data_IF_985117583952
#
_entry.id   IF_985117583952
#
_cell.length_a   1.000
_cell.length_b   1.000
_cell.length_c   1.000
_cell.angle_alpha   90.00
_cell.angle_beta   90.00
_cell.angle_gamma   90.00
#
_symmetry.space_group_name_H-M   'P 1'
#
loop_
_entity.id
_entity.type
_entity.pdbx_description
1 polymer ?
#
# COMPACT_ATOMS: atom_id res chain seq x y z
N UNK A 1 -17.73 -7.59 1.50
CA UNK A 1 -17.15 -8.27 2.51
C UNK A 1 -17.68 -8.27 3.56
N UNK A 2 -18.27 -9.17 4.64
CA UNK A 2 -18.05 -9.11 6.01
C UNK A 2 -16.60 -9.30 7.02
N UNK A 3 -16.66 -7.85 7.55
CA UNK A 3 -15.21 -8.00 8.22
C UNK A 3 -15.33 -9.08 9.53
N UNK A 4 -14.40 -9.85 10.00
CA UNK A 4 -14.17 -11.14 10.82
C UNK A 4 -13.22 -10.06 11.68
N UNK A 5 -14.31 -10.31 12.92
CA UNK A 5 -14.76 -9.10 14.36
C UNK A 5 -13.34 -9.61 15.09
N UNK A 6 -12.98 -10.93 14.65
CA UNK A 6 -11.42 -11.88 15.70
C UNK A 6 -10.62 -10.78 14.86
N UNK A 7 -10.09 -10.68 13.59
CA UNK A 7 -9.11 -9.99 12.79
C UNK A 7 -8.98 -8.73 13.56
N UNK A 8 -10.05 -8.32 13.39
CA UNK A 8 -10.60 -6.52 13.75
C UNK A 8 -10.05 -6.38 15.43
N UNK A 9 -10.38 -7.21 16.16
CA UNK A 9 -10.04 -7.20 17.43
C UNK A 9 -8.65 -7.45 17.66
N UNK A 10 -8.06 -7.98 17.03
CA UNK A 10 -6.07 -8.32 16.91
C UNK A 10 -5.55 -7.12 16.60
N UNK A 11 -6.14 -6.71 15.31
CA UNK A 11 -5.41 -5.82 14.77
C UNK A 11 -5.37 -4.42 16.02
N UNK A 12 -6.20 -4.20 16.36
CA UNK A 12 -6.25 -2.91 17.33
C UNK A 12 -5.74 -3.43 18.59
N UNK A 13 -5.62 -4.54 19.06
CA UNK A 13 -4.65 -4.90 20.10
C UNK A 13 -3.14 -4.83 19.60
N UNK A 14 -2.64 -5.20 18.05
CA UNK A 14 -1.47 -5.18 17.81
C UNK A 14 -1.40 -3.42 17.44
N UNK A 15 -2.10 -3.03 16.84
CA UNK A 15 -1.82 -1.21 17.20
C UNK A 15 -1.66 -0.55 18.19
N UNK A 16 -1.94 -0.93 19.58
CA UNK A 16 -2.26 -0.55 20.79
C UNK A 16 -0.85 -0.69 21.70
N UNK A 17 -0.07 -2.23 21.22
CA UNK A 17 1.61 -2.63 20.88
C UNK A 17 2.52 -1.38 20.12
N UNK A 18 2.00 -0.57 19.17
CA UNK A 18 2.96 0.25 18.50
C UNK A 18 3.20 -0.27 17.37
N UNK A 19 2.70 -1.75 17.19
CA UNK A 19 2.87 -2.30 15.36
C UNK A 19 2.24 -1.46 14.39
N UNK A 20 3.07 -1.22 13.44
CA UNK A 20 3.03 -0.69 11.87
C UNK A 20 1.73 -1.54 11.31
N UNK A 21 1.36 -0.79 10.05
CA UNK A 21 0.16 -1.20 9.39
C UNK A 21 0.88 -2.50 8.44
N UNK A 22 2.07 -2.61 8.10
CA UNK A 22 3.03 -3.40 7.30
C UNK A 22 3.45 -4.29 8.24
N UNK A 23 3.94 -4.29 9.33
CA UNK A 23 4.11 -5.10 10.24
C UNK A 23 2.99 -6.32 10.07
N UNK A 24 1.62 -5.77 10.64
CA UNK A 24 0.58 -6.57 11.05
C UNK A 24 0.22 -6.72 9.84
N UNK A 25 0.04 -6.79 8.40
CA UNK A 25 -0.64 -7.29 7.43
C UNK A 25 0.14 -8.46 7.09
N UNK A 26 1.50 -8.15 7.21
CA UNK A 26 2.89 -8.92 6.97
C UNK A 26 2.11 -10.66 7.87
N UNK A 27 2.69 -10.09 8.98
CA UNK A 27 2.09 -11.02 10.03
C UNK A 27 0.68 -12.27 9.87
N UNK A 28 -0.35 -11.02 9.33
CA UNK A 28 -1.81 -11.72 8.92
C UNK A 28 -1.85 -12.65 7.88
N UNK A 29 -0.55 -12.31 6.46
CA UNK A 29 -0.42 -12.82 5.20
C UNK A 29 0.24 -13.66 5.57
N UNK A 30 1.28 -14.04 6.51
CA UNK A 30 2.03 -15.00 7.07
C UNK A 30 1.26 -16.23 7.95
N UNK A 31 0.23 -15.85 8.58
CA UNK A 31 -0.49 -16.38 9.36
C UNK A 31 -1.72 -17.31 8.33
N UNK A 32 -1.84 -16.99 6.97
CA UNK A 32 -2.39 -17.47 6.20
C UNK A 32 -3.84 -17.09 5.58
N UNK A 33 -3.67 -15.61 5.85
CA UNK A 33 -4.82 -14.47 5.72
C UNK A 33 -4.53 -14.02 4.46
N UNK A 34 -5.66 -13.96 3.20
CA UNK A 34 -5.59 -13.51 2.48
C UNK A 34 -4.60 -12.19 2.33
N UNK A 35 -4.07 -11.35 2.01
CA UNK A 35 -3.65 -9.66 1.75
C UNK A 35 -4.98 -8.95 1.71
N UNK A 36 -5.46 -9.14 0.88
CA UNK A 36 -6.94 -8.19 0.92
C UNK A 36 -7.99 -8.02 1.74
N UNK A 37 -8.09 -9.24 2.32
CA UNK A 37 -8.63 -9.91 3.76
C UNK A 37 -7.96 -8.97 4.56
N UNK A 38 -6.95 -9.19 4.93
CA UNK A 38 -6.13 -8.57 5.87
C UNK A 38 -6.33 -6.82 6.12
N UNK A 39 -5.75 -6.70 4.72
CA UNK A 39 -6.51 -5.02 4.23
C UNK A 39 -7.78 -4.31 4.82
N UNK A 40 -8.62 -4.84 4.07
CA UNK A 40 -9.64 -5.02 4.50
C UNK A 40 -10.56 -4.91 6.31
N UNK A 41 -9.66 -5.75 6.62
CA UNK A 41 -10.06 -5.77 8.34
C UNK A 41 -9.27 -4.68 9.06
N UNK A 42 -7.86 -4.36 8.38
CA UNK A 42 -7.66 -3.38 8.92
C UNK A 42 -8.23 -2.01 8.87
N UNK A 43 -8.43 -1.91 8.08
CA UNK A 43 -9.56 -0.48 7.37
C UNK A 43 -10.75 -0.54 8.50
N UNK A 44 -11.32 -1.84 8.82
CA UNK A 44 -12.39 -1.75 9.74
C UNK A 44 -11.79 -1.28 10.93
N UNK A 45 -10.70 -2.45 11.34
CA UNK A 45 -9.56 -2.15 13.17
C UNK A 45 -9.64 -0.39 13.20
N UNK A 46 -9.27 0.63 11.81
CA UNK A 46 -9.04 1.87 12.29
C UNK A 46 -10.19 3.01 12.03
N UNK A 47 -10.64 2.39 11.08
CA UNK A 47 -12.80 3.32 10.97
C UNK A 47 -13.27 3.74 12.13
N UNK A 48 -13.23 2.85 13.40
CA UNK A 48 -14.50 3.39 14.08
C UNK A 48 -13.60 4.73 14.86
N UNK A 49 -12.87 5.36 14.84
CA UNK A 49 -11.80 6.39 15.29
C UNK A 49 -11.97 7.60 14.51
N UNK A 50 -11.70 7.04 13.17
CA UNK A 50 -12.08 7.95 12.13
C UNK A 50 -13.25 8.72 12.03
N UNK A 51 -14.54 8.21 12.09
CA UNK A 51 -15.57 8.19 11.88
C UNK A 51 -16.07 9.25 12.64
N UNK A 52 -16.02 8.98 14.07
CA UNK A 52 -16.18 9.95 15.32
C UNK A 52 -15.38 11.37 15.25
N UNK A 53 -13.94 10.93 15.11
CA UNK A 53 -13.61 12.21 14.81
C UNK A 53 -14.25 13.22 13.41
N UNK A 54 -14.63 12.49 12.48
CA UNK A 54 -15.20 13.59 11.14
C UNK A 54 -16.36 14.32 11.67
N UNK A 55 -17.26 12.88 12.27
CA UNK A 55 -18.43 14.10 12.68
C UNK A 55 -18.37 14.66 13.54
N UNK A 56 -17.21 14.75 14.61
CA UNK A 56 -16.80 16.03 15.44
C UNK A 56 -16.79 17.06 14.67
N UNK A 57 -15.48 17.07 13.70
CA UNK A 57 -15.23 18.26 12.85
C UNK A 57 -16.69 18.82 12.35
N UNK A 58 -17.34 18.15 11.05
CA UNK A 58 -18.30 18.47 10.56
C UNK A 58 -19.30 19.32 11.49
N UNK A 59 -19.67 18.43 12.81
CA UNK A 59 -20.37 19.37 14.36
C UNK A 59 -19.96 20.48 14.34
N UNK A 60 -18.92 20.39 14.50
CA UNK A 60 -18.10 21.70 15.14
C UNK A 60 -17.74 22.86 14.35
N UNK A 61 -17.92 22.36 13.08
CA UNK A 61 -18.15 23.38 11.49
C UNK A 61 -19.62 23.90 11.61
N UNK A 62 -20.46 23.34 11.61
CA UNK A 62 -21.74 23.41 11.57
C UNK A 62 -22.39 24.87 13.40
N UNK A 63 -21.66 24.19 14.15
CA UNK A 63 -21.85 25.14 15.28
C UNK A 63 -21.01 26.77 15.08
N UNK A 64 -19.92 26.47 14.85
CA UNK A 64 -18.83 27.38 14.40
C UNK A 64 -19.33 28.33 12.94
N UNK A 65 -20.04 27.89 12.38
CA UNK A 65 -20.79 28.83 11.47
C UNK A 65 -21.84 29.69 12.00
N UNK A 66 -22.85 29.10 12.49
CA UNK A 66 -24.02 29.33 13.54
C UNK A 66 -23.84 30.38 14.44
N UNK A 67 -22.57 30.15 15.26
CA UNK A 67 -22.32 31.08 16.01
C UNK A 67 -21.63 32.37 15.40
N UNK A 68 -20.86 32.50 13.81
CA UNK A 68 -20.25 33.53 13.44
C UNK A 68 -21.67 34.35 12.83
N UNK A 69 -22.90 33.49 12.36
CA UNK A 69 -24.15 34.13 12.17
C UNK A 69 -24.38 34.96 12.78
N UNK A 70 -24.48 34.51 14.21
CA UNK A 70 -25.58 34.93 15.26
C UNK A 70 -24.74 36.25 15.70
N UNK A 71 -22.97 36.12 15.80
CA UNK A 71 -22.21 37.17 16.14
C UNK A 71 -22.40 38.20 15.27
N UNK A 72 -22.65 38.11 13.65
CA UNK A 72 -22.54 39.19 13.10
C UNK A 72 -23.97 39.79 13.04
N UNK A 73 -24.58 39.44 13.06
CA UNK A 73 -26.23 39.86 13.23
C UNK A 73 -25.93 40.79 14.40
N UNK A 74 -25.89 40.01 15.72
CA UNK A 74 -26.10 40.51 16.77
C UNK A 74 -24.85 42.26 16.16
N UNK A 75 -23.71 42.05 16.09
CA UNK A 75 -22.99 43.32 15.74
C UNK A 75 -23.31 44.71 14.90
N UNK A 76 -24.05 44.08 13.50
CA UNK A 76 -24.32 45.30 12.89
C UNK A 76 -26.17 45.24 13.11
N UNK A 77 -26.96 44.98 14.44
CA UNK A 77 -27.91 45.02 14.18
C UNK A 77 -29.19 45.33 12.76
N UNK A 78 -27.99 44.16 11.82
CA UNK A 78 -29.34 43.73 10.79
C UNK A 78 -30.34 43.21 11.04
N UNK A 79 -31.45 43.02 10.33
CA UNK A 79 -32.61 41.91 10.47
C UNK A 79 -32.04 40.32 10.39
N UNK A 80 -32.18 39.41 11.11
CA UNK A 80 -31.52 38.10 11.29
C UNK A 80 -32.08 37.95 10.14
N UNK A 81 -32.89 37.40 9.47
CA UNK A 81 -33.38 36.57 8.09
C UNK A 81 -32.59 37.62 6.64
N UNK A 82 -32.00 38.81 7.06
CA UNK A 82 -30.87 39.48 6.23
C UNK A 82 -29.63 38.38 6.13
N UNK A 83 -29.38 38.42 7.34
CA UNK A 83 -27.98 38.06 7.30
C UNK A 83 -27.60 36.57 7.42
N UNK A 84 -28.71 35.87 7.78
CA UNK A 84 -28.88 34.68 7.33
C UNK A 84 -28.87 34.15 5.42
N UNK A 85 -29.51 35.17 4.46
CA UNK A 85 -29.76 35.28 3.84
C UNK A 85 -28.05 35.63 2.74
N UNK A 86 -27.51 36.26 3.54
CA UNK A 86 -26.24 36.84 3.56
C UNK A 86 -24.95 36.07 3.89
N UNK A 87 -25.38 34.65 4.43
CA UNK A 87 -24.59 33.50 4.53
C UNK A 87 -24.72 32.54 3.67
N UNK A 88 -25.91 32.49 3.15
CA UNK A 88 -26.57 31.12 2.52
C UNK A 88 -25.44 30.39 1.11
N UNK A 89 -24.68 31.09 0.53
CA UNK A 89 -23.61 30.57 0.26
C UNK A 89 -22.94 29.59 0.88
N UNK A 90 -22.36 30.14 2.14
CA UNK A 90 -21.48 29.16 3.01
C UNK A 90 -22.53 27.89 3.29
N UNK A 91 -23.67 28.22 3.96
CA UNK A 91 -24.60 27.27 4.03
C UNK A 91 -24.58 26.49 3.46
N UNK A 92 -25.25 26.36 2.67
CA UNK A 92 -25.37 25.88 1.34
C UNK A 92 -24.10 24.57 0.98
N UNK A 93 -22.75 25.48 1.13
CA UNK A 93 -21.43 24.83 0.75
C UNK A 93 -21.24 23.68 1.83
N UNK A 94 -21.56 23.95 3.59
CA UNK A 94 -21.40 23.29 4.40
C UNK A 94 -22.34 22.23 3.79
N UNK A 95 -23.35 22.10 3.65
CA UNK A 95 -24.22 21.16 4.09
C UNK A 95 -24.17 19.96 2.79
N UNK A 96 -23.50 20.62 1.74
CA UNK A 96 -22.86 20.21 0.15
C UNK A 96 -21.35 19.30 0.79
N UNK A 97 -20.46 20.01 1.29
CA UNK A 97 -19.91 19.30 1.52
C UNK A 97 -20.41 18.04 2.59
N UNK A 98 -20.40 18.14 3.82
CA UNK A 98 -21.34 17.09 5.05
C UNK A 98 -21.70 16.06 3.87
N UNK A 99 -22.78 16.18 3.07
CA UNK A 99 -23.18 14.96 2.11
C UNK A 99 -22.25 14.66 1.36
N UNK A 100 -21.42 15.45 0.24
CA UNK A 100 -20.35 14.76 -0.30
C UNK A 100 -19.65 13.79 0.51
N UNK A 101 -19.04 14.16 1.97
CA UNK A 101 -18.06 13.84 2.87
C UNK A 101 -19.09 12.14 3.36
N UNK A 102 -20.02 12.32 3.70
CA UNK A 102 -21.01 11.26 4.20
C UNK A 102 -20.91 10.22 3.60
N UNK A 103 -21.47 10.47 1.82
CA UNK A 103 -21.60 9.79 1.19
C UNK A 103 -20.29 9.47 0.28
N UNK A 104 -19.40 9.67 0.01
CA UNK A 104 -18.11 9.92 -0.72
C UNK A 104 -18.33 9.77 -2.07
N UNK A 105 -19.19 10.49 -2.48
CA UNK A 105 -20.07 10.41 -4.09
C UNK A 105 -19.21 12.22 -4.12
N UNK A 106 -18.84 12.09 -5.22
CA UNK A 106 -18.96 13.78 -6.13
C UNK A 106 -17.89 14.81 -5.27
N UNK A 107 -16.71 13.77 -4.69
CA UNK A 107 -15.31 14.44 -4.16
C UNK A 107 -14.46 15.17 -4.80
N UNK A 108 -14.77 14.69 -6.14
CA UNK A 108 -13.91 15.65 -7.47
C UNK A 108 -15.10 17.04 -7.71
N UNK A 109 -16.13 17.23 -7.31
CA UNK A 109 -16.73 18.52 -7.28
C UNK A 109 -16.71 19.13 -5.78
N UNK A 110 -16.10 18.88 -4.85
CA UNK A 110 -16.17 19.68 -3.84
C UNK A 110 -15.08 20.61 -3.49
N UNK A 111 -14.42 20.64 -4.18
CA UNK A 111 -13.52 21.85 -4.60
C UNK A 111 -13.65 23.14 -5.17
N UNK A 112 -14.71 23.19 -6.28
CA UNK A 112 -15.42 23.99 -7.22
C UNK A 112 -16.58 24.17 -7.09
N UNK A 113 -17.53 23.97 -5.51
CA UNK A 113 -18.79 24.43 -5.74
C UNK A 113 -18.80 25.28 -4.43
N UNK A 114 -18.18 25.66 -3.74
CA UNK A 114 -17.75 26.71 -3.09
C UNK A 114 -17.89 28.35 -4.21
N UNK A 115 -17.29 27.92 -4.88
CA UNK A 115 -17.16 29.00 -5.98
C UNK A 115 -18.36 29.34 -6.57
N UNK A 116 -19.06 28.07 -7.63
CA UNK A 116 -20.33 27.71 -8.10
C UNK A 116 -21.13 28.79 -6.93
N UNK A 117 -21.66 28.42 -5.41
CA UNK A 117 -22.67 28.79 -5.15
C UNK A 117 -21.88 30.48 -4.66
N UNK A 118 -21.00 30.79 -4.57
CA UNK A 118 -20.68 32.65 -4.09
C UNK A 118 -21.11 33.23 -5.68
N UNK A 119 -20.62 32.93 -6.63
CA UNK A 119 -20.81 33.12 -8.22
C UNK A 119 -22.36 33.40 -8.18
N UNK A 120 -23.30 32.41 -8.20
CA UNK A 120 -24.79 32.78 -7.66
C UNK A 120 -25.75 33.57 -7.00
N UNK A 121 -24.73 33.66 -5.96
CA UNK A 121 -25.21 35.05 -4.85
C UNK A 121 -24.71 35.82 -5.41
N UNK A 122 -23.93 35.81 -6.05
CA UNK A 122 -23.03 37.97 -6.58
C UNK A 122 -23.99 37.98 -7.85
N UNK A 123 -24.27 37.15 -8.47
CA UNK A 123 -25.35 37.12 -9.73
C UNK A 123 -27.49 37.44 -9.01
N UNK A 124 -27.83 36.82 -8.02
CA UNK A 124 -29.02 37.51 -7.60
C UNK A 124 -28.36 38.41 -6.81
N UNK A 125 -27.38 38.93 -5.82
CA UNK A 125 -27.23 40.24 -5.57
C UNK A 125 -27.11 41.36 -6.35
N UNK A 126 -27.04 41.22 -7.45
CA UNK A 126 -26.67 42.09 -8.77
C UNK A 126 -28.14 42.34 -9.15
N UNK A 127 -28.91 41.60 -9.31
CA UNK A 127 -30.18 41.67 -9.78
C UNK A 127 -31.48 42.18 -8.85
N UNK A 128 -30.22 42.50 -7.02
CA UNK A 128 -31.31 42.98 -6.46
C UNK A 128 -32.29 42.75 -5.81
N UNK A 129 -32.59 41.31 -5.91
CA UNK A 129 -34.05 40.55 -5.72
C UNK A 129 -34.59 40.60 -3.98
N UNK A 130 -35.19 40.66 -3.77
CA UNK A 130 -34.95 40.16 -1.83
C UNK A 130 -34.88 39.85 -1.50
N UNK A 131 -33.73 39.13 -0.44
CA UNK A 131 -33.68 40.45 0.75
C UNK A 131 -32.28 41.04 0.37
N UNK A 132 -31.53 40.99 -0.96
CA UNK A 132 -30.60 41.45 -1.09
C UNK A 132 -30.22 42.57 -1.01
N UNK A 133 -31.18 43.61 -1.87
CA UNK A 133 -31.08 45.07 -2.58
C UNK A 133 -30.41 46.22 -1.43
N UNK A 134 -30.13 46.24 -0.03
CA UNK A 134 -29.56 46.55 0.92
C UNK A 134 -28.09 46.29 1.72
N UNK A 135 -27.59 45.18 0.98
CA UNK A 135 -26.60 44.56 1.03
C UNK A 135 -25.20 44.62 0.50
N UNK A 136 -24.10 45.06 0.88
CA UNK A 136 -22.78 44.75 0.39
C UNK A 136 -22.66 43.59 -0.28
N UNK A 137 -23.42 43.23 -1.32
CA UNK A 137 -22.91 41.55 -2.06
C UNK A 137 -21.88 41.40 -2.13
N UNK A 138 -21.05 42.43 -2.48
CA UNK A 138 -19.52 42.14 -3.27
C UNK A 138 -18.75 41.84 -2.44
N UNK A 139 -18.56 42.39 -0.65
CA UNK A 139 -18.13 41.55 0.36
C UNK A 139 -18.36 40.55 1.27
N UNK A 140 -19.72 40.40 0.66
CA UNK A 140 -20.77 38.87 1.31
C UNK A 140 -20.05 37.95 0.39
N UNK A 141 -19.74 37.97 -0.76
CA UNK A 141 -19.71 36.48 -1.84
C UNK A 141 -18.46 36.50 -1.80
N UNK A 142 -17.28 37.69 -1.23
CA UNK A 142 -16.07 37.30 -0.48
C UNK A 142 -15.74 36.39 0.18
N UNK A 143 -16.26 37.15 1.40
CA UNK A 143 -16.24 36.60 2.64
C UNK A 143 -16.91 34.80 2.88
N UNK A 144 -17.83 34.65 2.28
CA UNK A 144 -18.67 33.29 1.65
C UNK A 144 -17.73 32.51 1.16
N UNK A 145 -17.33 32.95 0.12
CA UNK A 145 -15.98 32.04 -0.71
C UNK A 145 -15.26 32.01 0.33
N UNK A 146 -14.09 32.56 0.79
CA UNK A 146 -13.18 32.48 1.97
C UNK A 146 -13.49 31.31 2.90
N UNK A 147 -15.01 31.61 3.47
CA UNK A 147 -15.18 30.83 4.90
C UNK A 147 -15.42 29.49 4.46
N UNK A 148 -16.25 29.26 3.16
CA UNK A 148 -16.43 27.92 2.64
C UNK A 148 -15.00 27.36 2.25
N UNK A 149 -14.06 27.92 1.63
CA UNK A 149 -13.03 27.30 1.41
C UNK A 149 -12.19 26.83 2.71
N UNK A 150 -12.45 27.31 4.12
CA UNK A 150 -11.51 27.43 4.84
C UNK A 150 -12.41 25.48 6.02
N UNK A 151 -13.63 26.16 5.56
CA UNK A 151 -14.75 24.80 6.22
C UNK A 151 -14.45 23.38 5.16
N UNK A 152 -14.00 23.25 3.89
CA UNK A 152 -13.79 22.77 3.26
C UNK A 152 -12.51 22.03 3.37
N UNK A 153 -11.46 22.81 3.96
CA UNK A 153 -9.79 22.43 4.14
C UNK A 153 -10.35 21.48 5.48
N UNK A 154 -10.53 22.06 6.58
CA UNK A 154 -10.97 21.80 7.73
C UNK A 154 -11.86 20.56 7.86
N UNK A 155 -12.69 20.26 7.19
CA UNK A 155 -13.65 18.86 6.90
C UNK A 155 -12.62 17.82 6.19
N UNK A 156 -11.93 18.22 4.96
CA UNK A 156 -11.24 17.69 4.36
C UNK A 156 -10.04 17.14 4.48
N UNK A 157 -9.84 17.83 5.81
CA UNK A 157 -8.23 17.41 6.11
C UNK A 157 -7.83 16.11 7.29
N UNK A 158 -8.55 16.06 7.34
CA UNK A 158 -8.59 14.63 8.37
C UNK A 158 -8.26 13.56 7.47
N UNK A 159 -9.54 13.30 6.03
CA UNK A 159 -9.12 12.39 5.05
C UNK A 159 -7.80 12.40 3.96
N UNK A 160 -7.50 13.60 3.88
CA UNK A 160 -6.16 13.68 3.45
C UNK A 160 -5.15 13.34 3.97
N UNK A 161 -5.14 13.74 5.42
CA UNK A 161 -3.70 13.24 6.26
C UNK A 161 -3.40 11.95 6.74
N UNK A 162 -4.95 10.99 6.51
CA UNK A 162 -4.63 9.60 6.47
C UNK A 162 -4.22 9.25 5.39
N UNK A 163 -4.62 9.56 3.92
CA UNK A 163 -4.19 9.31 2.78
C UNK A 163 -2.81 9.10 2.91
N UNK A 164 -2.04 10.05 3.33
CA UNK A 164 -0.36 10.34 3.60
C UNK A 164 0.19 9.23 4.43
N UNK A 165 0.02 9.28 5.50
CA UNK A 165 -0.07 8.62 6.61
C UNK A 165 0.21 7.16 6.45
N UNK A 166 -1.32 6.61 5.29
CA UNK A 166 -1.15 5.08 5.06
C UNK A 166 -0.86 5.10 3.29
N UNK A 167 -0.20 6.27 2.64
CA UNK A 167 0.19 6.19 1.62
C UNK A 167 1.42 4.96 2.22
N UNK A 168 1.30 3.70 1.23
CA UNK A 168 2.63 2.80 1.56
C UNK A 168 3.47 3.99 1.16
N UNK A 169 5.22 4.09 1.97
CA UNK A 169 6.54 4.85 1.83
C UNK A 169 6.53 4.78 0.38
N UNK A 170 6.06 5.62 -1.05
CA UNK A 170 6.54 5.74 -2.27
C UNK A 170 7.81 4.58 -2.26
N UNK A 171 7.79 3.90 -2.76
CA UNK A 171 8.93 2.33 -2.85
C UNK A 171 9.48 3.53 -3.16
N UNK A 172 11.03 3.50 -2.27
CA UNK A 172 11.86 4.58 -2.76
C UNK A 172 12.62 3.30 -3.95
N UNK A 173 13.10 3.71 -5.01
CA UNK A 173 13.08 3.18 -6.45
C UNK A 173 14.80 2.31 -5.83
N UNK A 174 14.65 0.73 -5.39
CA UNK A 174 15.23 0.32 -4.75
C UNK A 174 16.39 0.06 -5.62
N UNK A 175 17.56 0.78 -5.29
CA UNK A 175 18.70 0.75 -6.27
C UNK A 175 18.91 -1.34 -6.50
N UNK A 176 19.96 -1.18 -7.65
CA UNK A 176 20.15 -2.47 -8.45
C UNK A 176 20.97 -2.98 -7.16
N UNK A 177 21.25 -2.32 -5.95
CA UNK A 177 22.11 -3.03 -5.17
C UNK A 177 21.36 -3.09 -4.45
N UNK A 178 20.40 -2.78 -3.57
CA UNK A 178 19.29 -3.21 -2.88
C UNK A 178 18.56 -4.59 -3.22
N UNK A 179 18.16 -4.83 -4.62
CA UNK A 179 17.53 -6.26 -4.78
C UNK A 179 18.69 -7.41 -5.04
N UNK A 180 20.41 -7.03 -5.09
CA UNK A 180 21.16 -7.64 -5.48
C UNK A 180 21.47 -8.66 -4.00
N UNK A 181 20.99 -7.77 -3.00
CA UNK A 181 21.53 -8.50 -1.61
C UNK A 181 19.95 -9.17 -1.33
N UNK A 182 19.37 -8.66 -1.67
CA UNK A 182 18.08 -10.22 -1.54
C UNK A 182 18.43 -11.10 -2.28
N UNK A 183 18.55 -11.10 -3.65
CA UNK A 183 18.89 -12.03 -4.62
C UNK A 183 19.98 -12.88 -3.48
N UNK A 184 21.26 -11.96 -2.85
CA UNK A 184 22.19 -13.03 -2.35
C UNK A 184 21.62 -14.12 -1.29
N UNK A 185 20.98 -13.50 -0.03
CA UNK A 185 20.55 -14.15 1.21
C UNK A 185 19.50 -15.31 0.68
N UNK A 186 18.64 -15.00 -0.30
CA UNK A 186 17.45 -15.77 -0.61
C UNK A 186 18.30 -17.00 -1.28
N UNK A 187 19.37 -16.79 -2.20
CA UNK A 187 20.14 -17.78 -2.97
C UNK A 187 20.97 -19.00 -1.69
N UNK A 188 22.05 -18.15 -0.67
CA UNK A 188 22.27 -18.94 0.75
C UNK A 188 21.32 -19.59 1.34
N UNK A 189 19.86 -18.93 1.33
CA UNK A 189 18.71 -20.03 2.59
C UNK A 189 18.57 -20.91 1.50
N UNK A 190 18.42 -20.76 -0.01
CA UNK A 190 17.96 -22.34 -0.45
C UNK A 190 18.95 -22.96 -0.64
N UNK A 191 20.50 -22.56 -0.15
CA UNK A 191 21.56 -23.53 -0.23
C UNK A 191 21.86 -24.16 0.92
N UNK A 192 21.63 -23.74 1.76
CA UNK A 192 21.08 -24.41 2.97
C UNK A 192 20.35 -25.70 3.14
N UNK A 193 19.14 -24.91 2.95
CA UNK A 193 17.83 -26.09 2.73
C UNK A 193 18.71 -27.35 1.67
N UNK A 194 18.85 -26.66 0.18
CA UNK A 194 19.69 -28.51 -0.46
C UNK A 194 20.67 -29.19 0.06
N UNK A 195 21.33 -28.01 1.00
CA UNK A 195 22.49 -29.16 2.44
C UNK A 195 21.81 -30.05 3.37
N UNK A 196 20.47 -29.54 3.77
CA UNK A 196 19.71 -30.71 4.64
C UNK A 196 18.55 -31.32 4.21
N UNK A 197 18.09 -31.32 3.11
CA UNK A 197 17.17 -32.15 2.42
C UNK A 197 18.49 -33.11 1.48
N UNK A 198 18.93 -32.95 0.41
CA UNK A 198 20.31 -34.00 0.29
C UNK A 198 21.04 -34.07 0.91
N UNK A 199 21.12 -34.37 2.24
CA UNK A 199 22.28 -34.95 3.29
C UNK A 199 22.40 -36.49 2.68
N UNK A 200 23.64 -36.95 3.03
CA UNK A 200 23.94 -38.10 3.19
C UNK A 200 23.13 -39.21 3.49
N UNK A 201 21.95 -38.69 4.70
CA UNK A 201 21.26 -39.71 5.39
C UNK A 201 20.40 -40.05 4.65
N UNK A 202 19.65 -39.31 3.42
CA UNK A 202 19.11 -39.40 2.83
C UNK A 202 19.85 -39.92 1.00
N UNK A 203 20.73 -39.86 1.01
CA UNK A 203 20.99 -40.67 0.06
C UNK A 203 21.96 -39.90 -0.69
N UNK A 204 21.96 -38.44 -0.45
CA UNK A 204 22.28 -37.40 -1.28
C UNK A 204 23.87 -37.30 -1.06
N UNK A 205 24.36 -36.87 -2.10
CA UNK A 205 26.12 -36.72 -2.35
C UNK A 205 26.77 -35.07 -2.35
N UNK A 206 27.84 -35.01 -2.22
CA UNK A 206 28.34 -33.82 -2.06
C UNK A 206 28.38 -33.30 -3.72
N UNK A 207 28.65 -33.99 -4.93
CA UNK A 207 28.58 -34.16 -6.29
C UNK A 207 26.94 -33.73 -6.26
N UNK A 208 26.16 -34.42 -5.99
CA UNK A 208 24.45 -34.12 -6.38
C UNK A 208 24.17 -32.73 -5.56
N UNK A 209 24.35 -32.19 -4.30
CA UNK A 209 24.29 -30.61 -4.16
C UNK A 209 24.85 -30.01 -5.11
N UNK A 210 26.03 -29.98 -5.48
CA UNK A 210 26.86 -29.23 -5.96
C UNK A 210 26.09 -28.98 -7.29
N UNK A 211 25.59 -29.83 -8.15
CA UNK A 211 24.88 -30.01 -9.39
C UNK A 211 23.66 -28.63 -8.85
N UNK A 212 23.10 -29.02 -8.09
CA UNK A 212 22.20 -27.81 -8.20
C UNK A 212 21.96 -26.69 -7.17
N UNK A 213 23.28 -26.34 -6.87
CA UNK A 213 23.69 -25.48 -5.70
C UNK A 213 23.96 -23.92 -6.35
N UNK A 214 23.60 -23.10 -5.94
CA UNK A 214 24.21 -21.88 -6.71
C UNK A 214 25.18 -21.42 -6.29
N UNK A 215 26.03 -21.10 -6.94
CA UNK A 215 27.61 -20.79 -6.53
C UNK A 215 28.13 -19.50 -6.02
N UNK A 216 28.55 -19.14 -5.00
CA UNK A 216 28.77 -18.09 -4.42
C UNK A 216 29.45 -17.23 -5.36
N UNK A 217 30.08 -17.47 -6.26
CA UNK A 217 30.78 -16.90 -7.36
C UNK A 217 30.11 -15.77 -8.33
N UNK A 218 29.14 -16.60 -8.44
CA UNK A 218 27.69 -15.91 -9.70
C UNK A 218 27.07 -14.72 -8.95
N UNK A 219 26.66 -14.91 -7.87
CA UNK A 219 26.60 -13.38 -7.23
C UNK A 219 27.89 -12.13 -6.81
N UNK A 220 29.09 -12.88 -6.66
CA UNK A 220 30.12 -11.79 -6.79
C UNK A 220 30.85 -11.54 -7.92
N UNK A 221 30.36 -12.65 -8.87
CA UNK A 221 30.60 -11.82 -10.19
C UNK A 221 29.73 -10.16 -10.50
N UNK A 222 28.14 -10.95 -10.76
CA UNK A 222 27.42 -9.87 -10.60
C UNK A 222 27.77 -8.46 -9.54
N UNK A 223 28.02 -8.71 -8.48
CA UNK A 223 28.09 -7.46 -7.70
C UNK A 223 29.34 -6.86 -8.39
N UNK A 224 30.36 -7.55 -8.88
CA UNK A 224 31.17 -7.13 -9.49
C UNK A 224 31.04 -6.13 -10.68
N UNK A 225 30.34 -6.83 -11.88
CA UNK A 225 29.66 -6.08 -12.67
C UNK A 225 29.05 -4.45 -13.15
N UNK A 226 27.61 -4.86 -11.12
CA UNK A 226 27.27 -4.06 -11.14
C UNK A 226 28.08 -2.41 -10.76
N UNK A 227 29.24 -2.96 -10.16
CA UNK A 227 30.40 -1.67 -9.75
C UNK A 227 31.16 -1.12 -11.23
N UNK A 228 31.52 -1.81 -11.67
CA UNK A 228 32.45 -1.83 -12.85
C UNK A 228 31.86 -2.25 -14.27
N UNK A 229 31.29 -2.88 -14.61
CA UNK A 229 31.01 -3.34 -15.74
C UNK A 229 30.34 -3.07 -16.60
N UNK A 230 30.18 -3.47 -17.96
CA UNK A 230 29.20 -3.07 -18.84
C UNK A 230 27.91 -3.23 -18.49
N UNK A 231 26.58 -2.63 -19.37
CA UNK A 231 25.59 -3.48 -19.31
C UNK A 231 25.44 -4.97 -19.38
N UNK A 232 26.22 -5.74 -20.46
CA UNK A 232 25.73 -6.79 -21.25
C UNK A 232 26.74 -7.70 -20.06
N UNK A 233 27.81 -6.74 -19.17
CA UNK A 233 27.89 -7.92 -18.65
C UNK A 233 27.44 -8.08 -17.08
N UNK A 234 26.19 -7.08 -16.64
CA UNK A 234 25.58 -7.19 -16.05
C UNK A 234 24.73 -8.24 -16.42
N UNK A 235 24.42 -8.20 -17.53
CA UNK A 235 22.92 -8.91 -17.94
C UNK A 235 23.73 -10.54 -17.62
N UNK A 236 24.96 -10.79 -18.75
CA UNK A 236 25.22 -12.24 -18.41
C UNK A 236 25.60 -12.79 -16.82
N UNK A 237 25.73 -11.88 -16.00
CA UNK A 237 26.73 -12.33 -14.90
C UNK A 237 25.12 -12.75 -14.41
N UNK A 238 23.68 -11.76 -14.41
CA UNK A 238 22.68 -11.89 -13.88
C UNK A 238 21.92 -13.11 -14.65
N UNK A 239 22.53 -13.36 -15.85
CA UNK A 239 21.52 -14.12 -16.18
C UNK A 239 22.45 -16.11 -15.86
N UNK A 240 23.56 -16.17 -15.66
CA UNK A 240 24.54 -16.70 -15.01
C UNK A 240 23.51 -17.20 -13.65
N UNK A 241 22.70 -16.85 -12.45
CA UNK A 241 22.46 -16.75 -11.41
C UNK A 241 20.52 -16.82 -12.09
N UNK A 242 20.01 -16.23 -12.94
CA UNK A 242 18.84 -16.81 -13.66
C UNK A 242 18.23 -18.65 -13.86
N UNK A 243 19.12 -19.02 -14.43
CA UNK A 243 19.87 -20.20 -15.13
C UNK A 243 19.93 -21.24 -13.57
N UNK A 244 21.20 -20.74 -12.60
CA UNK A 244 21.25 -21.80 -11.81
C UNK A 244 19.57 -21.70 -10.94
N UNK A 245 18.80 -20.79 -10.69
CA UNK A 245 17.54 -20.79 -9.93
C UNK A 245 16.72 -21.82 -10.73
N UNK A 246 16.43 -21.11 -12.28
CA UNK A 246 15.84 -22.04 -13.50
C UNK A 246 16.11 -23.57 -13.12
N UNK A 247 17.17 -24.01 -12.80
CA UNK A 247 18.01 -25.22 -12.81
C UNK A 247 16.89 -26.31 -11.63
N UNK A 248 16.49 -25.62 -10.62
CA UNK A 248 15.73 -26.07 -9.57
C UNK A 248 14.29 -26.48 -10.04
N UNK A 249 13.56 -25.59 -11.10
CA UNK A 249 12.72 -26.39 -11.60
C UNK A 249 12.79 -27.90 -12.61
N UNK A 250 13.89 -28.22 -13.03
CA UNK A 250 14.14 -29.69 -13.29
C UNK A 250 13.51 -30.11 -12.36
N UNK A 251 13.51 -31.80 -12.99
CA UNK A 251 13.38 -32.79 -11.87
C UNK A 251 14.79 -33.25 -11.40
N UNK A 252 14.19 -34.15 -10.88
CA UNK A 252 16.01 -34.95 -9.88
C UNK A 252 16.24 -35.73 -10.82
N UNK A 253 15.25 -36.91 -11.91
CA UNK A 253 15.73 -37.62 -12.90
C UNK A 253 16.67 -36.56 -13.99
N UNK A 254 16.31 -35.50 -14.71
CA UNK A 254 17.09 -34.83 -15.50
C UNK A 254 18.46 -34.20 -14.88
N UNK A 255 18.59 -34.04 -13.51
CA UNK A 255 19.71 -33.42 -13.09
C UNK A 255 20.36 -34.63 -12.58
N UNK A 256 20.02 -35.58 -11.87
CA UNK A 256 21.47 -36.43 -10.70
C UNK A 256 20.73 -37.81 -11.99
N UNK A 257 20.20 -37.62 -13.11
CA UNK A 257 20.20 -39.14 -13.53
C UNK A 257 19.84 -40.26 -13.21
N UNK A 258 20.07 -41.51 -13.11
CA UNK A 258 20.05 -42.47 -12.24
C UNK A 258 20.46 -42.67 -10.89
N UNK A 259 21.38 -41.38 -10.43
CA UNK A 259 21.77 -41.09 -9.08
C UNK A 259 20.29 -40.68 -7.90
N UNK A 260 19.20 -40.41 -8.50
CA UNK A 260 17.87 -39.88 -8.02
C UNK A 260 17.32 -41.32 -7.62
N UNK A 261 17.25 -42.40 -8.35
CA UNK A 261 17.58 -43.56 -7.50
C UNK A 261 18.24 -43.71 -5.87
N UNK A 262 18.92 -43.78 -5.44
CA UNK A 262 19.20 -43.72 -4.32
C UNK A 262 18.80 -42.56 -3.09
N UNK A 263 18.16 -42.03 -3.45
CA UNK A 263 17.89 -41.40 -2.66
C UNK A 263 16.46 -41.42 -1.89
N UNK A 264 16.35 -41.79 -0.74
CA UNK A 264 15.58 -42.07 0.33
C UNK A 264 15.25 -41.24 1.66
N UNK A 265 13.89 -41.76 2.40
CA UNK A 265 13.45 -40.67 3.23
C UNK A 265 13.10 -39.41 2.86
N UNK A 266 12.71 -39.11 1.60
CA UNK A 266 12.70 -37.62 1.06
C UNK A 266 10.81 -38.22 0.47
N UNK A 267 10.13 -37.11 1.05
CA UNK A 267 8.76 -37.33 0.11
C UNK A 267 9.08 -36.75 -1.21
N UNK A 268 8.81 -37.36 -2.16
CA UNK A 268 9.04 -37.20 -3.64
C UNK A 268 8.55 -38.74 -4.21
N UNK A 269 8.41 -38.60 -5.90
CA UNK A 269 8.25 -39.64 -6.63
C UNK A 269 9.44 -40.33 -6.51
N UNK A 270 9.27 -41.53 -6.84
CA UNK A 270 10.25 -42.67 -6.59
C UNK A 270 11.31 -42.47 -7.77
N UNK A 271 10.75 -42.51 -8.65
CA UNK A 271 11.31 -42.70 -9.88
C UNK A 271 12.25 -41.29 -10.24
N UNK A 272 12.45 -39.87 -9.18
CA UNK A 272 12.99 -38.65 -9.46
C UNK A 272 12.04 -37.70 -10.33
N UNK A 273 10.87 -38.31 -10.85
CA UNK A 273 9.91 -36.97 -11.53
C UNK A 273 9.92 -36.10 -10.70
N UNK A 274 9.93 -35.94 -9.99
CA UNK A 274 9.79 -34.16 -8.97
C UNK A 274 10.62 -33.16 -9.22
N UNK A 275 9.99 -32.50 -9.47
CA UNK A 275 11.10 -31.11 -9.56
C UNK A 275 11.77 -31.27 -8.14
N UNK A 276 12.83 -30.57 -8.28
CA UNK A 276 14.07 -30.25 -7.31
C UNK A 276 13.28 -29.24 -6.21
N UNK A 277 12.82 -28.08 -6.74
CA UNK A 277 12.21 -26.92 -5.92
C UNK A 277 11.08 -27.97 -5.13
N UNK A 278 10.52 -28.41 -5.22
CA UNK A 278 9.04 -29.01 -4.81
C UNK A 278 9.80 -30.31 -4.08
N UNK A 279 10.31 -31.05 -4.38
CA UNK A 279 11.38 -32.01 -2.93
C UNK A 279 12.11 -30.92 -1.85
N UNK A 280 12.37 -29.92 -2.37
CA UNK A 280 12.97 -28.93 -1.23
C UNK A 280 12.12 -28.38 -0.35
N UNK A 281 10.83 -28.11 -1.15
CA UNK A 281 9.60 -27.58 -0.27
C UNK A 281 9.34 -28.53 0.34
N UNK A 282 8.54 -30.04 -0.06
CA UNK A 282 8.11 -30.58 1.19
C UNK A 282 8.88 -31.25 2.00
N UNK A 283 10.19 -31.63 2.03
CA UNK A 283 11.16 -31.94 2.77
C UNK A 283 12.17 -30.94 4.15
N UNK A 284 11.57 -29.94 4.24
CA UNK A 284 12.03 -28.82 4.36
C UNK A 284 11.00 -27.86 5.86
N UNK A 285 11.08 -27.31 6.79
CA UNK A 285 9.93 -26.20 7.58
C UNK A 285 10.43 -24.89 6.65
N UNK A 286 11.64 -24.74 6.41
CA UNK A 286 11.79 -23.13 5.62
C UNK A 286 10.66 -23.09 4.78
N UNK A 287 10.63 -21.74 4.39
CA UNK A 287 9.53 -21.36 3.39
C UNK A 287 10.33 -21.45 1.89
N UNK A 288 11.09 -22.00 1.05
CA UNK A 288 11.73 -22.46 0.28
C UNK A 288 11.40 -21.62 -1.03
N UNK A 289 10.02 -21.90 -1.42
CA UNK A 289 9.20 -21.24 -2.41
C UNK A 289 9.05 -20.10 -2.60
N UNK A 290 8.64 -19.51 -1.02
CA UNK A 290 8.95 -17.87 -1.53
C UNK A 290 10.57 -17.63 -1.41
N UNK A 291 11.80 -18.33 -0.98
CA UNK A 291 12.86 -17.55 -1.29
C UNK A 291 13.07 -17.56 -2.65
N UNK A 292 13.06 -18.86 -3.41
CA UNK A 292 12.83 -19.13 -4.80
C UNK A 292 11.76 -17.75 -5.46
N UNK A 293 10.29 -17.26 -4.89
CA UNK A 293 9.61 -16.83 -6.11
C UNK A 293 10.31 -15.21 -5.73
N UNK A 294 10.69 -14.87 -4.70
CA UNK A 294 11.09 -13.88 -4.11
C UNK A 294 13.02 -13.42 -5.00
N UNK A 295 13.87 -14.46 -5.11
CA UNK A 295 14.43 -14.24 -5.70
C UNK A 295 14.35 -14.16 -7.27
N UNK A 296 13.26 -14.90 -7.79
CA UNK A 296 13.13 -14.65 -9.53
C UNK A 296 12.24 -13.82 -9.57
N UNK A 297 11.50 -12.91 -8.90
CA UNK A 297 11.50 -11.71 -9.10
C UNK A 297 12.16 -10.27 -8.93
N UNK A 298 13.21 -10.50 -8.15
CA UNK A 298 14.34 -9.66 -7.95
C UNK A 298 15.06 -9.74 -9.44
N UNK A 299 15.13 -10.99 -9.52
CA UNK A 299 15.92 -11.25 -10.80
C UNK A 299 15.29 -10.73 -11.88
N UNK A 300 14.00 -10.31 -12.37
CA UNK A 300 12.90 -9.59 -13.37
C UNK A 300 13.15 -7.96 -13.44
N UNK A 301 13.06 -7.71 -11.58
CA UNK A 301 12.84 -6.35 -11.54
C UNK A 301 14.27 -5.85 -12.30
N UNK A 302 15.31 -6.57 -12.14
CA UNK A 302 17.10 -6.06 -11.82
C UNK A 302 17.27 -5.75 -13.37
N UNK A 303 17.11 -7.59 -13.86
CA UNK A 303 17.06 -7.75 -15.78
C UNK A 303 16.36 -6.18 -15.92
N UNK A 304 14.93 -5.84 -16.21
CA UNK A 304 14.16 -4.96 -16.48
C UNK A 304 15.16 -3.36 -16.06
N UNK A 305 15.33 -3.08 -14.93
CA UNK A 305 15.96 -2.05 -14.55
C UNK A 305 17.78 -2.03 -15.69
N UNK A 306 18.29 -3.16 -15.50
CA UNK A 306 19.79 -2.42 -16.77
C UNK A 306 19.30 -2.87 -17.90
N UNK A 307 18.05 -2.93 -18.42
CA UNK A 307 17.55 -3.10 -19.94
C UNK A 307 16.87 -1.58 -20.22
N UNK A 308 16.65 -0.88 -19.35
CA UNK A 308 16.51 0.44 -19.44
C UNK A 308 17.34 1.45 -19.29
N UNK A 309 18.43 1.30 -18.79
CA UNK A 309 19.45 2.03 -18.46
C UNK A 309 20.06 2.13 -19.67
#
# INVERSE_FOLDING_TARGET
>A
MRGDKRLVSYIREQLKKGYTRGEIISHLVRSGHKRDVAEYNFELAVAPKTKYLKKMVEFLSIVALAVLIFWIGFSTNAPFGSVIAGFLPSIVSLLFLVSVVETERHVEYSWLMPAVFSAVFLVLGLIQTPPFGKMEIGKLTFLNLVISYIFLIIISYPSAYKKIEHAEPKEEEKTIEHHLRSIEDKCKAINFVIGRVYRSSNGGTTSMRDDIRIPSELYNEFERAVKEGTKEQMIDALDKIGRSLLNLQKTETEVFGERASHLKNLVRDEHGNSRIIDVLTHNDNDPVMNYYADALEAYKEIRSKIELM
#
